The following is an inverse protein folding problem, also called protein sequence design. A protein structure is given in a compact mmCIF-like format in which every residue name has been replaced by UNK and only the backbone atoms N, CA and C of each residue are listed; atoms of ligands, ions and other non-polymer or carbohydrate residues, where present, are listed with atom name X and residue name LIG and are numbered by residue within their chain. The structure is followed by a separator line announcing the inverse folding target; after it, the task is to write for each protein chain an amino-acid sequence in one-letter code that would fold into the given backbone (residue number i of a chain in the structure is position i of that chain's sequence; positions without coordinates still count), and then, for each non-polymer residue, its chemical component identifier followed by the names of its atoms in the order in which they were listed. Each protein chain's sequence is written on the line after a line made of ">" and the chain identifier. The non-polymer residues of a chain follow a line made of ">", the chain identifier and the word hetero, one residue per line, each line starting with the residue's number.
data_IF_103190624411
#
_entry.id   IF_103190624411
#
_cell.length_a   1.000
_cell.length_b   1.000
_cell.length_c   1.000
_cell.angle_alpha   90.00
_cell.angle_beta   90.00
_cell.angle_gamma   90.00
#
_symmetry.space_group_name_H-M   'P 1'
#
loop_
_entity.id
_entity.type
_entity.pdbx_description
1 polymer ?
#
# COMPACT_ATOMS: atom_id res chain seq x y z
N UNK A 1 67.01 70.79 0.07
CA UNK A 1 65.43 69.56 -0.34
C UNK A 1 65.79 68.11 0.53
N UNK A 2 65.34 68.32 1.71
CA UNK A 2 65.56 66.84 2.72
C UNK A 2 64.75 65.83 2.28
N UNK A 3 65.51 64.92 1.85
CA UNK A 3 65.36 63.89 2.07
C UNK A 3 64.69 63.37 3.87
N UNK A 4 63.36 63.01 3.33
CA UNK A 4 63.11 62.39 4.65
C UNK A 4 63.44 61.23 4.77
N UNK A 5 64.50 60.88 5.60
CA UNK A 5 64.99 59.75 5.72
C UNK A 5 63.35 58.95 6.71
N UNK A 6 63.05 57.97 5.85
CA UNK A 6 62.10 57.11 6.33
C UNK A 6 62.84 56.69 7.47
N UNK A 7 62.38 56.90 8.45
CA UNK A 7 63.05 56.17 10.27
C UNK A 7 62.40 54.44 9.65
N UNK A 8 63.48 53.54 9.06
CA UNK A 8 63.69 52.25 8.93
C UNK A 8 62.96 51.19 10.25
N UNK A 9 61.42 50.96 10.21
CA UNK A 9 60.70 50.49 11.63
C UNK A 9 60.33 49.28 10.80
N UNK A 10 59.86 48.17 11.71
CA UNK A 10 59.62 46.89 11.35
C UNK A 10 57.87 47.20 10.90
N UNK A 11 57.32 47.77 11.02
CA UNK A 11 56.10 48.35 10.20
C UNK A 11 56.20 48.37 8.60
N UNK A 12 57.24 49.59 8.26
CA UNK A 12 57.27 50.25 7.32
C UNK A 12 57.87 49.08 6.44
N UNK A 13 59.07 47.99 6.71
CA UNK A 13 59.37 46.95 6.51
C UNK A 13 58.29 45.32 6.13
N UNK A 14 57.57 45.55 6.91
CA UNK A 14 56.27 45.21 6.47
C UNK A 14 55.94 45.13 5.24
N UNK A 15 55.50 46.33 5.10
CA UNK A 15 54.54 47.41 3.87
C UNK A 15 55.51 46.74 2.50
N UNK A 16 56.56 47.06 2.99
CA UNK A 16 57.84 46.56 1.99
C UNK A 16 57.54 45.15 0.99
N UNK A 17 57.45 44.97 2.09
CA UNK A 17 57.34 42.70 2.01
C UNK A 17 56.42 43.10 1.21
N UNK A 18 55.41 42.79 1.80
CA UNK A 18 53.87 42.45 1.69
C UNK A 18 53.82 43.26 0.26
N UNK A 19 54.06 44.79 -0.29
CA UNK A 19 53.99 44.92 -1.61
C UNK A 19 54.81 44.51 -2.52
N UNK A 20 55.91 44.10 -2.51
CA UNK A 20 56.69 43.10 -3.17
C UNK A 20 55.99 41.77 -4.04
N UNK A 21 55.45 40.92 -2.34
CA UNK A 21 55.04 39.88 -2.69
C UNK A 21 53.36 39.82 -3.32
N UNK A 22 52.86 40.69 -3.63
CA UNK A 22 51.38 41.39 -4.02
C UNK A 22 51.83 41.88 -5.56
N UNK A 23 53.00 42.35 -5.80
CA UNK A 23 53.47 42.35 -7.15
C UNK A 23 53.69 41.11 -7.93
N UNK A 24 54.77 40.52 -6.87
CA UNK A 24 55.06 39.52 -7.64
C UNK A 24 53.99 38.06 -7.83
N UNK A 25 52.85 38.02 -7.24
CA UNK A 25 51.83 37.14 -6.77
C UNK A 25 51.30 37.52 -8.50
N UNK A 26 50.72 38.96 -8.49
CA UNK A 26 49.96 39.15 -10.15
C UNK A 26 51.16 39.23 -11.22
N UNK A 27 52.58 39.16 -11.08
CA UNK A 27 53.11 38.99 -12.21
C UNK A 27 53.39 37.29 -12.52
N UNK A 28 53.52 36.32 -11.62
CA UNK A 28 52.96 34.82 -11.82
C UNK A 28 52.25 34.75 -12.26
N UNK A 29 50.77 35.07 -11.85
CA UNK A 29 49.47 34.74 -12.24
C UNK A 29 49.36 35.35 -13.84
N UNK A 30 49.58 36.42 -14.19
CA UNK A 30 50.00 36.90 -15.79
C UNK A 30 50.79 36.19 -16.58
N UNK A 31 51.98 35.48 -16.15
CA UNK A 31 52.87 34.43 -17.25
C UNK A 31 52.32 33.34 -16.98
N UNK A 32 51.70 32.55 -16.07
CA UNK A 32 51.06 31.93 -15.63
C UNK A 32 49.63 31.50 -16.67
N UNK A 33 48.95 33.14 -17.34
CA UNK A 33 47.96 33.01 -18.22
C UNK A 33 48.38 32.77 -19.57
N UNK A 34 49.57 33.48 -19.43
CA UNK A 34 50.89 33.97 -20.89
C UNK A 34 51.18 32.10 -21.56
N UNK A 35 51.74 31.37 -20.38
CA UNK A 35 52.18 29.96 -20.78
C UNK A 35 51.04 28.81 -20.91
N UNK A 36 49.75 29.23 -20.83
CA UNK A 36 48.51 28.52 -20.94
C UNK A 36 48.13 28.78 -22.68
N UNK A 37 48.53 29.94 -22.82
CA UNK A 37 47.93 30.39 -23.88
C UNK A 37 48.57 29.72 -25.56
N UNK A 38 50.06 29.81 -25.10
CA UNK A 38 51.63 29.11 -26.02
C UNK A 38 51.17 27.61 -26.18
N UNK A 39 50.80 27.40 -24.80
CA UNK A 39 50.78 25.55 -24.46
C UNK A 39 49.37 25.02 -25.31
N UNK A 40 48.26 25.99 -25.43
CA UNK A 40 47.39 26.08 -26.31
C UNK A 40 47.50 26.18 -27.86
N UNK A 41 48.26 26.82 -28.10
CA UNK A 41 48.67 27.05 -29.63
C UNK A 41 49.98 26.39 -30.02
N UNK A 42 50.63 25.60 -29.27
CA UNK A 42 51.97 24.60 -29.06
C UNK A 42 50.57 23.16 -29.39
N UNK A 43 49.63 22.95 -28.65
CA UNK A 43 49.29 21.80 -28.58
C UNK A 43 48.67 21.63 -29.77
N UNK A 44 47.84 22.00 -30.69
CA UNK A 44 47.42 22.75 -31.65
C UNK A 44 48.55 22.02 -33.27
N UNK A 45 49.46 22.15 -32.90
CA UNK A 45 50.50 22.14 -33.68
C UNK A 45 51.33 20.93 -33.65
N UNK A 46 50.89 19.99 -32.19
CA UNK A 46 52.00 18.83 -32.07
C UNK A 46 51.04 17.58 -32.61
N UNK A 47 51.37 16.45 -33.64
CA UNK A 47 50.74 15.61 -33.93
C UNK A 47 50.24 14.62 -32.52
N UNK A 48 49.12 14.11 -33.15
CA UNK A 48 48.52 13.22 -31.92
C UNK A 48 49.04 12.17 -31.07
N UNK A 49 49.15 11.98 -29.96
CA UNK A 49 50.04 11.13 -29.46
C UNK A 49 51.65 11.53 -28.40
N UNK A 50 52.32 12.61 -28.99
CA UNK A 50 53.34 12.75 -29.10
C UNK A 50 53.08 14.11 -27.87
N UNK A 51 52.07 14.96 -27.63
CA UNK A 51 51.90 16.05 -26.49
C UNK A 51 52.99 15.68 -25.28
N UNK A 52 52.36 14.44 -24.56
CA UNK A 52 52.82 14.28 -23.51
C UNK A 52 55.07 14.16 -23.36
N UNK A 53 55.17 13.68 -24.24
CA UNK A 53 56.13 13.62 -24.87
C UNK A 53 57.33 15.31 -24.99
N UNK A 54 56.78 15.73 -25.91
CA UNK A 54 56.92 16.96 -26.35
C UNK A 54 57.10 18.11 -24.93
N UNK A 55 55.97 17.89 -23.77
CA UNK A 55 55.99 18.96 -22.33
C UNK A 55 57.21 18.58 -22.17
N UNK A 56 57.69 17.36 -21.90
CA UNK A 56 59.19 16.74 -21.15
C UNK A 56 59.62 17.16 -21.09
N UNK A 57 60.27 17.08 -22.68
CA UNK A 57 61.35 16.98 -23.77
C UNK A 57 61.59 18.65 -23.54
N UNK A 58 60.69 19.86 -24.12
CA UNK A 58 60.45 20.98 -24.72
C UNK A 58 60.70 22.27 -23.46
N UNK A 59 59.95 21.85 -22.58
CA UNK A 59 59.19 22.46 -21.60
C UNK A 59 59.60 22.54 -20.29
N UNK A 60 59.77 20.94 -19.64
CA UNK A 60 59.92 20.44 -18.27
C UNK A 60 58.79 20.37 -17.78
N UNK A 61 57.18 20.19 -18.38
CA UNK A 61 56.21 19.98 -17.64
C UNK A 61 55.70 18.40 -17.45
N UNK A 62 54.62 18.56 -16.95
CA UNK A 62 54.09 17.33 -16.60
C UNK A 62 52.49 17.78 -17.43
N UNK A 63 51.72 17.04 -17.72
CA UNK A 63 50.35 16.69 -18.48
C UNK A 63 49.98 17.70 -17.68
N UNK A 64 49.35 17.47 -16.41
CA UNK A 64 48.58 17.61 -15.43
C UNK A 64 48.99 19.41 -14.77
N UNK A 65 50.30 19.83 -15.18
CA UNK A 65 50.95 21.32 -14.92
C UNK A 65 50.31 21.89 -16.34
N UNK A 66 50.86 21.60 -16.94
CA UNK A 66 50.34 21.98 -18.74
C UNK A 66 48.75 22.33 -18.84
N UNK A 67 47.73 21.45 -18.53
CA UNK A 67 46.74 21.28 -18.20
C UNK A 67 45.92 22.23 -17.58
N UNK A 68 46.75 22.42 -15.88
CA UNK A 68 46.18 23.70 -15.14
C UNK A 68 46.36 25.31 -15.90
N UNK A 69 47.83 25.19 -16.31
CA UNK A 69 48.01 26.67 -17.60
C UNK A 69 47.03 26.95 -18.32
N UNK A 70 47.07 25.77 -19.01
CA UNK A 70 46.03 26.51 -19.89
C UNK A 70 44.40 26.24 -19.70
N UNK A 71 43.74 25.76 -18.45
CA UNK A 71 42.68 26.01 -17.92
C UNK A 71 42.50 27.60 -17.20
N UNK A 72 43.62 28.04 -16.40
CA UNK A 72 43.73 29.24 -16.29
C UNK A 72 43.70 30.33 -17.11
N UNK A 73 44.42 30.24 -18.64
CA UNK A 73 43.95 30.74 -19.69
C UNK A 73 42.74 30.56 -19.70
N UNK A 74 41.88 29.70 -20.32
CA UNK A 74 40.65 29.48 -20.47
C UNK A 74 39.73 30.52 -19.76
N UNK A 75 39.95 30.51 -18.55
CA UNK A 75 38.96 31.18 -17.53
C UNK A 75 39.33 32.75 -17.57
N UNK A 76 40.42 33.34 -17.45
CA UNK A 76 41.11 34.31 -17.58
C UNK A 76 42.01 35.28 -18.57
N UNK A 77 42.02 34.69 -19.76
CA UNK A 77 42.98 35.24 -20.66
C UNK A 77 42.25 36.15 -20.93
N UNK A 78 41.27 36.12 -21.84
CA UNK A 78 40.18 37.22 -22.22
C UNK A 78 40.15 38.45 -21.49
N UNK A 79 39.96 38.11 -20.35
CA UNK A 79 39.80 38.69 -19.12
C UNK A 79 41.10 39.83 -18.31
N UNK A 80 41.78 39.65 -19.55
CA UNK A 80 43.04 40.57 -19.29
C UNK A 80 43.14 42.06 -20.04
N UNK A 81 43.26 43.33 -19.14
CA UNK A 81 43.03 44.23 -20.41
C UNK A 81 43.76 44.38 -21.82
N UNK A 82 42.96 44.04 -22.58
CA UNK A 82 43.30 44.47 -23.86
C UNK A 82 43.88 45.99 -23.49
N UNK A 83 45.00 46.78 -23.94
CA UNK A 83 45.43 48.06 -23.42
C UNK A 83 44.92 48.16 -25.10
N UNK A 84 44.23 49.30 -24.86
CA UNK A 84 43.50 50.70 -25.63
C UNK A 84 42.22 49.68 -26.47
N UNK A 85 41.10 49.48 -25.81
CA UNK A 85 39.69 49.66 -26.29
C UNK A 85 38.26 49.58 -25.23
N UNK A 86 38.60 51.02 -25.15
CA UNK A 86 37.17 51.55 -24.08
C UNK A 86 35.92 50.91 -24.86
N UNK A 87 35.11 50.04 -24.25
CA UNK A 87 33.58 49.97 -24.19
C UNK A 87 33.14 48.68 -23.74
N UNK A 88 33.70 47.78 -23.62
CA UNK A 88 33.43 46.51 -22.42
C UNK A 88 33.50 46.71 -21.34
N UNK A 89 32.80 46.77 -20.40
CA UNK A 89 32.94 46.63 -18.87
C UNK A 89 33.26 45.28 -18.64
N UNK A 90 34.58 45.26 -18.79
CA UNK A 90 35.72 43.77 -18.44
C UNK A 90 35.75 44.04 -16.82
N UNK A 91 35.14 43.31 -16.57
CA UNK A 91 35.63 42.74 -15.19
C UNK A 91 36.42 43.09 -14.46
N UNK A 92 37.56 44.03 -13.36
CA UNK A 92 38.55 43.73 -13.50
C UNK A 92 38.89 42.56 -12.54
N UNK A 93 39.39 41.95 -12.70
CA UNK A 93 39.96 40.48 -12.08
C UNK A 93 40.59 41.34 -10.91
N UNK A 94 39.88 40.47 -9.33
CA UNK A 94 40.45 41.22 -8.30
C UNK A 94 42.28 40.50 -8.22
N UNK A 95 42.63 41.06 -7.23
CA UNK A 95 44.40 40.80 -7.33
C UNK A 95 44.28 39.77 -6.42
N UNK A 96 44.44 38.32 -7.32
CA UNK A 96 44.61 36.96 -7.15
C UNK A 96 45.95 36.27 -7.28
N UNK A 97 46.26 35.28 -6.50
CA UNK A 97 47.38 35.14 -7.11
C UNK A 97 47.00 33.25 -7.83
N UNK A 98 48.00 32.93 -8.33
CA UNK A 98 47.86 31.92 -9.22
C UNK A 98 46.71 30.58 -8.46
N UNK A 99 47.33 29.91 -7.49
CA UNK A 99 46.73 28.88 -6.63
C UNK A 99 44.85 29.36 -6.43
N UNK A 100 44.59 30.79 -6.24
CA UNK A 100 43.64 31.39 -5.94
C UNK A 100 42.48 31.40 -7.17
N UNK A 101 43.09 31.04 -8.07
CA UNK A 101 42.58 31.69 -9.80
C UNK A 101 42.41 30.09 -10.04
N UNK A 102 43.27 29.22 -9.75
CA UNK A 102 43.22 27.63 -9.91
C UNK A 102 41.42 26.88 -9.03
N UNK A 103 41.67 27.40 -7.83
CA UNK A 103 40.36 27.09 -7.16
C UNK A 103 39.03 28.03 -7.45
N UNK A 104 39.07 28.95 -7.99
CA UNK A 104 38.02 29.47 -8.07
C UNK A 104 37.29 28.93 -9.64
N UNK A 105 38.44 28.20 -10.14
CA UNK A 105 37.78 27.03 -11.40
C UNK A 105 37.27 26.22 -11.16
N UNK A 106 36.68 25.99 -9.78
CA UNK A 106 35.91 24.85 -9.51
C UNK A 106 34.83 25.91 -9.19
N UNK A 107 34.75 26.93 -9.07
CA UNK A 107 33.35 27.67 -9.34
C UNK A 107 32.63 27.26 -10.71
N UNK A 108 31.49 26.90 -11.19
CA UNK A 108 30.60 26.91 -12.31
C UNK A 108 30.83 28.82 -12.84
N UNK A 109 31.07 28.39 -14.44
CA UNK A 109 31.43 29.80 -14.81
C UNK A 109 30.43 30.77 -14.83
N UNK A 110 29.04 30.22 -14.80
CA UNK A 110 28.38 31.25 -14.89
C UNK A 110 27.84 32.04 -13.14
N UNK A 111 28.89 31.30 -12.46
CA UNK A 111 28.63 31.51 -10.58
C UNK A 111 29.96 32.27 -10.47
N UNK A 112 30.61 32.50 -11.30
CA UNK A 112 32.47 32.68 -10.82
C UNK A 112 32.21 34.54 -11.00
N UNK A 113 31.61 35.01 -11.37
CA UNK A 113 32.10 36.51 -11.32
C UNK A 113 31.01 37.03 -10.21
N UNK A 114 29.64 36.23 -9.83
CA UNK A 114 29.16 37.17 -8.93
C UNK A 114 29.90 36.16 -7.57
N UNK A 115 30.07 35.45 -7.58
CA UNK A 115 31.42 34.38 -6.58
C UNK A 115 32.29 35.57 -5.87
N UNK A 116 32.73 36.22 -6.68
CA UNK A 116 34.02 36.80 -7.23
C UNK A 116 33.75 38.41 -6.62
N UNK A 117 32.27 39.17 -6.85
CA UNK A 117 32.30 40.01 -6.56
C UNK A 117 31.71 40.32 -4.79
N UNK A 118 31.13 38.91 -4.19
CA UNK A 118 30.72 38.81 -3.08
C UNK A 118 32.04 38.50 -2.07
N UNK A 119 33.08 37.75 -2.33
CA UNK A 119 33.99 37.32 -1.50
C UNK A 119 35.08 38.54 -1.52
N UNK A 120 35.73 38.67 -0.77
CA UNK A 120 36.96 39.34 -0.30
C UNK A 120 38.05 38.17 -1.34
N UNK A 121 38.41 38.39 -2.15
CA UNK A 121 39.25 37.31 -2.88
C UNK A 121 40.56 37.85 -2.15
N UNK A 122 40.51 39.20 -2.67
CA UNK A 122 41.87 39.94 -2.49
C UNK A 122 42.57 39.75 -0.69
N UNK A 123 41.86 39.69 0.43
CA UNK A 123 42.59 38.98 1.32
C UNK A 123 42.42 38.01 1.91
N UNK A 124 41.70 36.89 1.41
CA UNK A 124 40.86 35.65 1.76
C UNK A 124 42.31 35.12 1.56
N UNK A 125 42.49 33.80 2.38
CA UNK A 125 44.00 33.08 2.08
C UNK A 125 43.62 31.91 1.79
N UNK A 126 44.39 31.11 0.63
CA UNK A 126 43.96 30.09 -0.73
C UNK A 126 43.52 28.90 0.42
N UNK A 127 43.78 28.78 1.75
CA UNK A 127 42.64 27.92 2.10
C UNK A 127 41.19 28.36 2.90
N UNK A 128 41.49 29.60 3.26
CA UNK A 128 39.78 30.36 3.30
C UNK A 128 38.96 30.23 1.91
N UNK A 129 39.43 30.02 1.03
CA UNK A 129 38.66 30.65 -0.63
C UNK A 129 38.42 29.26 -0.57
N UNK A 130 39.26 27.39 -0.51
CA UNK A 130 38.84 26.54 -0.69
C UNK A 130 37.81 26.63 0.15
N UNK A 131 37.98 26.70 1.72
CA UNK A 131 36.83 26.81 2.61
C UNK A 131 35.38 26.91 1.80
N UNK A 132 35.58 28.48 1.38
CA UNK A 132 34.00 29.12 0.77
C UNK A 132 33.63 28.29 -0.19
N UNK A 133 34.48 28.21 -1.06
CA UNK A 133 33.88 26.99 -2.28
C UNK A 133 33.56 26.04 -1.98
N UNK A 134 33.96 25.04 -0.81
CA UNK A 134 33.52 24.15 -0.75
C UNK A 134 31.93 23.73 0.33
N UNK A 135 32.00 25.15 0.75
CA UNK A 135 31.22 25.45 2.14
C UNK A 135 29.58 26.10 0.87
N UNK A 136 29.93 26.33 -0.43
CA UNK A 136 29.36 26.38 -1.22
C UNK A 136 28.62 25.76 -1.98
N UNK A 137 29.45 24.71 -2.12
CA UNK A 137 29.04 23.36 -2.53
C UNK A 137 28.05 22.62 -2.09
N UNK A 138 28.58 22.14 -0.68
CA UNK A 138 27.89 21.66 0.49
C UNK A 138 26.17 22.61 0.41
N UNK A 139 26.26 23.94 0.74
CA UNK A 139 25.13 24.42 0.71
C UNK A 139 24.03 24.50 -0.04
N UNK A 140 24.35 23.89 -1.22
CA UNK A 140 23.53 23.91 -2.85
C UNK A 140 23.34 22.81 -2.81
N UNK A 141 24.21 21.67 -2.37
CA UNK A 141 23.45 20.19 -2.13
C UNK A 141 22.69 19.83 -0.78
N UNK A 142 22.91 20.53 0.23
CA UNK A 142 21.72 20.44 0.79
C UNK A 142 21.05 21.78 1.03
N UNK A 143 20.50 22.77 -0.07
CA UNK A 143 19.31 23.43 -0.34
C UNK A 143 18.79 22.46 -1.56
N UNK A 144 19.36 21.58 -2.07
CA UNK A 144 18.45 20.68 -3.28
C UNK A 144 18.17 19.48 -2.58
N UNK A 145 18.65 19.15 -1.38
CA UNK A 145 17.86 17.99 -0.55
C UNK A 145 16.96 18.58 -0.15
N UNK A 146 16.78 19.70 0.69
CA UNK A 146 16.12 20.29 1.19
C UNK A 146 14.49 20.82 0.05
N UNK A 147 14.48 21.21 -1.09
CA UNK A 147 13.72 21.17 -1.87
C UNK A 147 13.37 19.69 -2.00
N UNK A 148 13.77 18.42 -2.26
CA UNK A 148 13.58 17.12 -2.97
C UNK A 148 12.44 16.68 -1.25
N UNK A 149 12.82 16.71 -0.37
CA UNK A 149 12.22 16.26 0.74
C UNK A 149 11.09 17.44 1.20
N UNK A 150 11.06 18.45 0.99
CA UNK A 150 9.94 19.80 0.83
C UNK A 150 8.65 19.21 0.25
N UNK A 151 9.49 19.14 -1.59
CA UNK A 151 8.59 18.48 -2.57
C UNK A 151 8.06 17.04 -2.26
N UNK A 152 8.48 16.18 -1.68
CA UNK A 152 8.12 14.38 -0.87
C UNK A 152 7.42 15.19 0.48
N UNK A 153 7.11 15.91 0.84
CA UNK A 153 6.22 15.97 2.03
C UNK A 153 5.16 16.56 1.84
N UNK A 154 5.05 17.66 1.04
CA UNK A 154 3.96 18.10 0.62
C UNK A 154 2.79 16.73 -0.75
N UNK A 155 3.42 16.11 -1.03
CA UNK A 155 3.46 15.22 -2.37
C UNK A 155 2.52 13.82 -0.90
N UNK A 156 3.27 13.41 0.27
CA UNK A 156 2.33 12.85 1.35
C UNK A 156 1.20 13.80 1.88
N UNK A 157 1.73 14.76 1.94
CA UNK A 157 0.28 15.33 2.69
C UNK A 157 -0.81 15.69 1.50
N UNK A 158 -0.83 15.91 0.30
CA UNK A 158 -2.20 15.65 -0.81
C UNK A 158 -2.36 14.57 -0.75
N UNK A 159 -1.35 13.21 -0.39
CA UNK A 159 -2.06 12.08 -0.70
C UNK A 159 -2.96 11.98 1.09
N UNK A 160 -2.36 12.16 1.93
CA UNK A 160 -3.13 12.43 3.05
C UNK A 160 -4.28 12.89 3.66
N UNK A 161 -4.53 13.75 2.90
CA UNK A 161 -5.36 14.79 2.15
C UNK A 161 -7.20 14.05 1.36
N UNK A 162 -6.58 13.07 0.42
CA UNK A 162 -7.11 12.47 -0.03
C UNK A 162 -7.89 11.39 0.96
N UNK A 163 -7.35 10.41 1.11
CA UNK A 163 -7.29 9.69 1.91
C UNK A 163 -8.75 10.05 3.11
N UNK A 164 -8.23 11.23 3.81
CA UNK A 164 -8.97 12.05 4.91
C UNK A 164 -10.59 11.96 4.36
N UNK A 165 -10.42 12.47 3.61
CA UNK A 165 -11.68 12.92 2.26
C UNK A 165 -12.37 11.96 1.76
N UNK A 166 -12.03 10.94 1.49
CA UNK A 166 -12.51 9.27 1.05
C UNK A 166 -13.23 9.15 2.40
N UNK A 167 -12.11 8.98 3.76
CA UNK A 167 -12.97 8.38 4.99
C UNK A 167 -13.92 9.26 5.28
N UNK A 168 -13.82 10.70 5.24
CA UNK A 168 -15.12 11.29 5.40
C UNK A 168 -16.07 11.09 4.61
N UNK A 169 -16.01 10.79 3.69
CA UNK A 169 -17.32 10.27 2.39
C UNK A 169 -17.78 8.74 3.35
N UNK A 170 -17.26 7.64 3.31
CA UNK A 170 -17.71 6.55 3.81
C UNK A 170 -18.29 7.04 5.03
N UNK A 171 -17.37 7.63 5.89
CA UNK A 171 -18.09 7.49 7.31
C UNK A 171 -19.44 8.20 7.14
N UNK A 172 -19.81 9.22 6.19
CA UNK A 172 -21.02 9.70 6.02
C UNK A 172 -22.04 8.92 5.02
N UNK A 173 -21.87 8.11 4.39
CA UNK A 173 -22.53 6.77 4.10
C UNK A 173 -22.98 5.89 4.99
N UNK A 174 -21.62 5.53 5.69
CA UNK A 174 -22.42 4.52 7.00
C UNK A 174 -23.50 5.33 8.07
N UNK A 175 -23.38 6.43 8.48
CA UNK A 175 -24.26 7.23 9.22
C UNK A 175 -25.57 7.39 8.83
N UNK A 176 -25.62 7.75 6.68
CA UNK A 176 -26.83 7.29 6.26
C UNK A 176 -27.55 5.88 6.49
N UNK A 177 -26.83 4.63 6.56
CA UNK A 177 -27.34 3.51 6.75
C UNK A 177 -27.57 3.06 7.50
N UNK A 178 -26.37 3.63 8.62
CA UNK A 178 -27.17 3.35 10.32
C UNK A 178 -28.43 3.89 10.14
N UNK A 179 -28.73 5.30 10.39
CA UNK A 179 -29.63 6.09 10.44
C UNK A 179 -31.22 5.45 9.65
N UNK A 180 -30.65 4.46 8.24
CA UNK A 180 -31.76 3.81 7.38
C UNK A 180 -32.48 2.65 7.94
N UNK A 181 -30.88 1.79 8.40
CA UNK A 181 -31.29 0.84 9.88
C UNK A 181 -32.14 0.76 10.78
N UNK A 182 -31.51 1.63 11.83
CA UNK A 182 -31.97 2.26 13.07
C UNK A 182 -33.68 2.63 12.73
N UNK A 183 -34.15 3.35 11.47
CA UNK A 183 -35.23 3.17 11.21
C UNK A 183 -36.60 2.35 10.58
N UNK A 184 -35.95 0.97 10.19
CA UNK A 184 -36.56 -0.24 9.43
C UNK A 184 -36.29 -1.10 11.25
N UNK A 185 -35.65 -1.24 11.75
CA UNK A 185 -35.44 -1.83 13.17
C UNK A 185 -36.92 -1.28 14.06
N UNK A 186 -36.86 0.00 14.18
CA UNK A 186 -37.90 0.68 14.72
C UNK A 186 -39.54 -0.18 14.29
N UNK A 187 -39.49 0.11 12.83
CA UNK A 187 -41.02 -0.48 12.12
C UNK A 187 -40.91 -1.66 12.14
N UNK A 188 -40.30 -2.50 12.10
CA UNK A 188 -39.88 -3.78 12.35
C UNK A 188 -40.39 -4.56 13.76
N UNK A 189 -40.11 -3.41 14.91
CA UNK A 189 -40.51 -3.32 16.15
C UNK A 189 -41.64 -3.07 16.59
N UNK A 190 -42.36 -2.37 15.93
CA UNK A 190 -43.66 -2.28 16.00
C UNK A 190 -44.53 -3.17 15.18
N UNK A 191 -44.35 -3.33 14.27
CA UNK A 191 -44.89 -4.58 13.77
C UNK A 191 -44.73 -5.73 14.25
N UNK A 192 -43.77 -6.79 14.85
CA UNK A 192 -43.65 -7.18 15.73
C UNK A 192 -44.96 -7.17 17.10
N UNK A 193 -44.91 -6.22 17.97
CA UNK A 193 -45.51 -5.77 18.48
C UNK A 193 -47.53 -5.96 17.93
N UNK A 194 -47.75 -5.53 17.15
CA UNK A 194 -49.23 -5.78 16.44
C UNK A 194 -49.13 -6.95 16.33
N UNK A 195 -47.90 -8.04 15.61
CA UNK A 195 -48.52 -9.48 15.59
C UNK A 195 -48.34 -10.13 16.90
N UNK A 196 -48.01 -9.69 18.01
CA UNK A 196 -48.10 -10.50 18.79
C UNK A 196 -49.31 -10.27 19.78
N UNK A 197 -49.95 -9.13 19.83
CA UNK A 197 -51.19 -8.57 20.08
C UNK A 197 -52.08 -9.32 18.97
N UNK A 198 -52.47 -9.30 17.70
CA UNK A 198 -53.11 -10.49 17.14
C UNK A 198 -53.21 -11.83 17.29
N UNK A 199 -51.85 -12.38 17.75
CA UNK A 199 -51.61 -13.76 17.94
C UNK A 199 -52.32 -13.69 19.17
N UNK A 200 -52.00 -13.46 20.03
CA UNK A 200 -52.70 -13.10 22.31
C UNK A 200 -54.35 -13.09 21.52
N UNK A 201 -55.04 -11.98 20.96
CA UNK A 201 -56.22 -11.87 20.67
C UNK A 201 -56.68 -13.11 20.14
N UNK A 202 -56.30 -13.83 19.04
CA UNK A 202 -56.82 -14.96 18.06
C UNK A 202 -56.71 -16.18 19.35
N UNK A 203 -55.80 -16.37 19.92
CA UNK A 203 -55.63 -17.09 21.34
C UNK A 203 -56.66 -17.30 22.27
N UNK A 204 -57.45 -16.44 22.59
CA UNK A 204 -58.24 -15.78 23.50
C UNK A 204 -59.57 -16.00 22.32
N UNK A 205 -59.98 -15.83 21.62
CA UNK A 205 -60.66 -16.71 20.62
C UNK A 205 -61.02 -17.61 20.21
N UNK A 206 -59.94 -18.28 19.94
CA UNK A 206 -59.60 -19.43 20.14
C UNK A 206 -60.27 -20.74 21.33
N UNK A 207 -59.10 -19.92 22.39
CA UNK A 207 -59.55 -20.82 23.92
C UNK A 207 -61.38 -20.41 24.31
N UNK A 208 -61.85 -18.91 23.88
CA UNK A 208 -63.28 -18.87 24.27
C UNK A 208 -64.50 -20.11 23.13
N UNK A 209 -63.61 -20.37 22.21
CA UNK A 209 -64.66 -20.74 21.52
C UNK A 209 -64.82 -22.12 21.85
N UNK A 210 -63.21 -22.66 22.61
CA UNK A 210 -63.00 -24.21 23.05
C UNK A 210 -64.11 -24.35 23.93
N UNK A 211 -64.08 -23.07 24.82
CA UNK A 211 -64.88 -23.49 26.08
C UNK A 211 -66.76 -23.51 25.56
N UNK A 212 -66.87 -22.88 24.34
CA UNK A 212 -68.33 -22.80 23.96
C UNK A 212 -69.12 -24.32 24.00
N UNK A 213 -70.61 -24.44 24.85
CA UNK A 213 -71.12 -25.53 25.02
C UNK A 213 -71.29 -26.12 23.70
N UNK A 214 -71.61 -26.08 22.44
CA UNK A 214 -71.61 -26.25 21.51
C UNK A 214 -70.29 -26.60 20.85
N UNK A 215 -69.24 -26.12 21.12
CA UNK A 215 -67.66 -26.84 20.92
C UNK A 215 -67.77 -28.27 21.73
N UNK A 216 -67.85 -27.79 23.09
CA UNK A 216 -67.72 -29.73 23.74
C UNK A 216 -68.97 -30.57 23.05
N UNK A 217 -70.10 -30.28 22.77
CA UNK A 217 -71.02 -31.07 22.30
C UNK A 217 -70.53 -32.02 21.01
N UNK A 218 -69.80 -30.78 20.42
CA UNK A 218 -69.44 -31.52 18.91
C UNK A 218 -68.08 -32.33 19.12
N UNK A 219 -67.29 -31.86 20.06
CA UNK A 219 -66.22 -33.02 20.88
C UNK A 219 -66.83 -34.90 21.33
N UNK A 220 -67.56 -34.05 22.18
CA UNK A 220 -68.16 -35.21 22.80
C UNK A 220 -69.12 -36.26 21.78
N UNK A 221 -69.89 -35.63 20.64
CA UNK A 221 -70.15 -36.74 19.55
C UNK A 221 -69.17 -36.92 18.41
N UNK A 222 -67.99 -36.29 18.72
CA UNK A 222 -66.93 -36.81 18.04
C UNK A 222 -66.36 -38.56 18.49
N UNK A 223 -66.17 -37.83 19.25
CA UNK A 223 -65.42 -39.18 20.31
C UNK A 223 -66.56 -40.31 20.62
N UNK A 224 -67.55 -40.10 20.77
CA UNK A 224 -68.73 -40.85 20.97
C UNK A 224 -68.93 -41.83 19.54
N UNK A 225 -68.43 -40.91 18.49
CA UNK A 225 -68.85 -41.63 16.79
C UNK A 225 -67.56 -42.69 16.77
N UNK A 226 -65.90 -42.27 17.46
CA UNK A 226 -65.21 -42.70 17.36
C UNK A 226 -65.35 -44.70 18.03
N UNK A 227 -65.59 -43.98 19.50
CA UNK A 227 -65.66 -45.12 20.44
C UNK A 227 -66.48 -46.30 19.48
N UNK A 228 -67.68 -45.79 19.16
CA UNK A 228 -69.11 -46.34 18.25
C UNK A 228 -68.20 -46.82 17.47
N UNK A 229 -68.27 -46.71 16.27
CA UNK A 229 -67.28 -46.97 15.36
C UNK A 229 -66.22 -48.43 15.23
N UNK A 230 -65.45 -48.23 16.69
CA UNK A 230 -64.76 -49.28 16.65
C UNK A 230 -64.76 -50.12 17.56
N UNK A 231 -66.48 -49.93 18.51
CA UNK A 231 -67.04 -51.33 18.68
C UNK A 231 -67.48 -52.02 17.87
N UNK A 232 -68.36 -51.14 17.16
CA UNK A 232 -68.79 -52.06 15.56
C UNK A 232 -67.88 -52.54 15.10
N UNK A 233 -66.57 -52.73 14.77
CA UNK A 233 -65.53 -53.03 13.82
C UNK A 233 -65.19 -54.23 14.96
N UNK A 234 -64.86 -53.72 16.15
CA UNK A 234 -65.07 -55.22 16.98
C UNK A 234 -65.76 -56.02 17.15
N UNK A 235 -66.97 -55.49 17.01
CA UNK A 235 -68.12 -56.65 17.46
C UNK A 235 -68.29 -57.42 16.14
N UNK A 236 -68.04 -57.31 14.86
CA UNK A 236 -67.88 -57.84 13.68
C UNK A 236 -67.04 -58.93 13.46
N UNK A 237 -65.07 -58.38 14.16
CA UNK A 237 -64.45 -59.08 14.37
C UNK A 237 -64.47 -60.44 15.30
N UNK A 238 -65.22 -60.37 16.30
CA UNK A 238 -65.87 -60.96 17.59
C UNK A 238 -66.72 -61.95 16.70
N UNK A 239 -67.89 -61.76 15.80
CA UNK A 239 -68.69 -62.42 15.28
C UNK A 239 -67.97 -63.74 14.03
N UNK A 240 -67.46 -63.03 13.43
CA UNK A 240 -66.09 -63.73 11.97
C UNK A 240 -65.49 -64.52 13.08
N UNK A 241 -64.84 -64.29 14.56
CA UNK A 241 -63.88 -65.46 14.88
C UNK A 241 -64.80 -66.34 15.27
N UNK A 242 -65.95 -65.96 15.92
CA UNK A 242 -66.64 -66.96 16.86
C UNK A 242 -67.75 -68.47 15.96
N UNK A 243 -67.96 -67.84 14.14
CA UNK A 243 -68.20 -68.35 12.69
C UNK A 243 -67.08 -69.71 12.88
N UNK A 244 -66.07 -68.97 12.58
CA UNK A 244 -64.87 -69.30 12.34
C UNK A 244 -64.66 -70.66 13.36
N UNK A 245 -64.39 -70.19 14.61
CA UNK A 245 -64.67 -71.53 15.95
C UNK A 245 -64.86 -72.49 15.63
N UNK A 246 -66.61 -71.79 15.33
CA UNK A 246 -67.74 -72.91 15.21
C UNK A 246 -67.40 -73.97 14.20
N UNK A 247 -67.27 -73.46 12.87
CA UNK A 247 -67.03 -73.79 11.39
C UNK A 247 -65.84 -75.10 11.58
N UNK A 248 -65.11 -74.74 12.64
CA UNK A 248 -63.52 -75.24 12.27
C UNK A 248 -64.18 -76.47 13.78
N UNK A 249 -64.52 -76.87 14.57
CA UNK A 249 -65.18 -77.99 15.38
C UNK A 249 -66.06 -78.49 15.01
N UNK A 250 -67.03 -78.15 14.02
CA UNK A 250 -67.60 -78.75 13.39
C UNK A 250 -67.17 -79.97 12.26
N UNK A 251 -65.90 -79.10 11.65
CA UNK A 251 -65.39 -79.52 10.37
C UNK A 251 -64.34 -80.93 11.29
N UNK A 252 -63.94 -80.36 12.37
CA UNK A 252 -63.05 -81.70 13.16
C UNK A 252 -63.76 -82.63 14.00
N UNK A 253 -65.05 -82.49 13.92
CA UNK A 253 -65.84 -83.62 14.24
C UNK A 253 -66.22 -84.26 13.30
N UNK A 254 -66.79 -84.45 12.17
CA UNK A 254 -66.71 -85.14 11.00
C UNK A 254 -65.92 -85.55 10.53
N UNK A 255 -64.68 -84.67 10.42
CA UNK A 255 -62.87 -85.66 10.01
C UNK A 255 -62.86 -86.85 11.41
N UNK A 256 -63.02 -86.95 12.62
CA UNK A 256 -63.09 -87.46 13.26
C UNK A 256 -64.36 -89.01 13.22
N UNK A 257 -65.09 -88.25 12.81
CA UNK A 257 -66.03 -89.40 12.53
C UNK A 257 -65.23 -90.27 11.21
N UNK A 258 -65.38 -89.41 9.77
CA UNK A 258 -64.53 -90.23 9.01
C UNK A 258 -63.39 -90.50 9.02
N UNK A 259 -62.30 -90.48 9.91
CA UNK A 259 -61.17 -91.74 10.51
C UNK A 259 -61.40 -92.79 10.50
N UNK A 260 -62.91 -93.76 10.77
CA UNK A 260 -63.34 -94.75 10.90
C UNK A 260 -63.71 -95.52 9.88
N UNK A 261 -64.08 -94.42 8.62
CA UNK A 261 -64.59 -95.04 7.41
C UNK A 261 -63.70 -95.09 6.26
N UNK A 262 -62.55 -94.39 5.83
CA UNK A 262 -61.38 -94.01 5.47
C UNK A 262 -60.26 -93.54 5.30
N UNK A 263 -59.47 -94.10 6.54
CA UNK A 263 -58.25 -93.43 7.06
C UNK A 263 -57.38 -92.87 5.86
N UNK A 264 -56.85 -93.20 4.77
CA UNK A 264 -56.67 -92.37 3.92
C UNK A 264 -56.84 -91.38 3.18
N UNK A 265 -57.83 -90.98 2.89
CA UNK A 265 -58.78 -89.79 2.54
C UNK A 265 -58.96 -88.84 3.79
N UNK A 266 -59.02 -89.47 5.43
CA UNK A 266 -59.02 -88.58 6.42
C UNK A 266 -57.41 -88.01 6.43
N UNK A 267 -56.59 -89.06 5.73
CA UNK A 267 -55.10 -87.93 6.33
C UNK A 267 -55.02 -86.86 5.01
N UNK A 268 -56.05 -87.51 4.19
CA UNK A 268 -55.94 -86.26 2.73
C UNK A 268 -56.51 -85.08 3.65
N UNK A 269 -57.31 -85.09 3.79
CA UNK A 269 -58.30 -83.44 4.50
C UNK A 269 -57.25 -83.53 5.45
N UNK A 270 -57.05 -83.78 6.25
CA UNK A 270 -56.15 -83.49 7.52
C UNK A 270 -55.27 -82.32 7.10
N UNK A 271 -54.27 -82.77 5.94
CA UNK A 271 -53.02 -82.25 4.90
C UNK A 271 -54.06 -80.73 4.33
N UNK A 272 -54.77 -81.35 3.67
CA UNK A 272 -55.58 -80.01 3.17
C UNK A 272 -56.04 -78.83 4.37
N UNK A 273 -56.43 -78.99 5.76
CA UNK A 273 -56.75 -78.21 6.41
C UNK A 273 -55.55 -77.54 7.35
N UNK A 274 -54.41 -78.40 7.25
CA UNK A 274 -53.10 -77.96 7.47
C UNK A 274 -52.48 -77.16 6.88
N UNK A 275 -52.40 -77.33 5.23
CA UNK A 275 -51.80 -76.33 4.47
C UNK A 275 -52.89 -75.68 4.43
N UNK A 276 -53.80 -75.06 4.64
CA UNK A 276 -54.91 -74.26 4.83
C UNK A 276 -54.65 -73.11 5.99
N UNK A 277 -54.48 -73.84 6.88
CA UNK A 277 -53.82 -73.40 8.27
C UNK A 277 -52.55 -72.10 7.87
N UNK A 278 -51.60 -72.64 7.85
CA UNK A 278 -50.45 -72.57 7.33
C UNK A 278 -50.51 -71.40 6.79
N UNK A 279 -50.82 -71.54 5.28
CA UNK A 279 -51.12 -70.80 4.23
C UNK A 279 -51.75 -68.90 5.06
N UNK A 280 -53.05 -69.61 5.43
CA UNK A 280 -53.69 -68.56 6.14
C UNK A 280 -53.03 -67.35 6.87
N UNK A 281 -51.66 -68.41 8.14
CA UNK A 281 -50.91 -67.71 8.98
C UNK A 281 -50.27 -67.17 8.47
N UNK A 282 -49.08 -67.68 7.38
CA UNK A 282 -48.44 -67.00 6.52
C UNK A 282 -48.90 -65.73 5.96
N UNK A 283 -50.00 -65.65 5.44
CA UNK A 283 -50.66 -64.18 4.53
C UNK A 283 -51.35 -63.49 6.00
N UNK A 284 -51.09 -63.78 7.20
CA UNK A 284 -51.56 -62.94 8.41
C UNK A 284 -50.03 -62.17 8.73
N UNK A 285 -49.17 -62.89 8.44
CA UNK A 285 -47.40 -62.21 9.17
C UNK A 285 -46.79 -61.69 8.22
N UNK A 286 -47.08 -61.89 7.07
CA UNK A 286 -46.46 -61.44 5.72
C UNK A 286 -47.06 -59.73 5.13
N UNK A 287 -48.35 -59.05 5.81
CA UNK A 287 -48.83 -58.10 5.66
C UNK A 287 -48.46 -57.19 6.32
#
# INVERSE_FOLDING_TARGET
>A
MSDSITERTPPVIAVEINMIKQQTEKVVLNNAIEIGRRLKEAKDLIPYGEWGKWLVESVSYTERTAQRLMLVFDAYGDQQPATLNADAQTLRLPNMNYSQALILLEVPEEEREQFIMEMDIENMSVRELQKAVKERDQAFLDREQAFQDRDRAQQEKADLQKALDGEKGTNTQLIKERDNLKTKAGDLQKSKRALEQDVEKKQLECDKLKEKTSYKSVQRMSDSLTVAYNKVAANKITFLYENMDKAFKELAYEMTKFASIDPDVHAAYKKMVNDFLIKAMQERMGG
#
